data_IF_168061129855
#
_entry.id   IF_168061129855
#
_cell.length_a   1.000
_cell.length_b   1.000
_cell.length_c   1.000
_cell.angle_alpha   90.00
_cell.angle_beta   90.00
_cell.angle_gamma   90.00
#
_symmetry.space_group_name_H-M   'P 1'
#
loop_
_entity.id
_entity.type
_entity.pdbx_description
1 polymer ?
#
# COMPACT_ATOMS: atom_id res chain seq x y z
N UNK A 1 -17.01 59.12 -40.59
CA UNK A 1 -15.75 58.35 -41.27
C UNK A 1 -15.85 57.05 -40.00
N UNK A 2 -15.63 56.02 -41.55
CA UNK A 2 -15.92 54.51 -41.21
C UNK A 2 -14.54 54.14 -41.29
N UNK A 3 -14.00 53.24 -40.04
CA UNK A 3 -12.82 52.62 -39.85
C UNK A 3 -13.12 50.99 -39.75
N UNK A 4 -12.69 50.68 -40.96
CA UNK A 4 -13.26 49.34 -41.51
C UNK A 4 -11.49 48.73 -40.77
N UNK A 5 -11.27 47.36 -39.48
CA UNK A 5 -10.10 46.51 -39.32
C UNK A 5 -10.75 45.28 -40.62
N UNK A 6 -9.14 45.15 -40.19
CA UNK A 6 -9.43 43.64 -41.20
C UNK A 6 -9.17 42.10 -40.46
N UNK A 7 -9.93 41.67 -41.09
CA UNK A 7 -9.73 39.69 -40.71
C UNK A 7 -8.18 39.25 -40.81
N UNK A 8 -8.31 38.33 -39.62
CA UNK A 8 -7.13 37.54 -39.32
C UNK A 8 -7.64 36.29 -39.37
N UNK A 9 -7.88 35.27 -40.48
CA UNK A 9 -8.07 33.64 -40.33
C UNK A 9 -6.56 33.10 -40.14
N UNK A 10 -7.02 31.90 -39.74
CA UNK A 10 -5.82 31.16 -38.89
C UNK A 10 -4.66 30.14 -40.02
N UNK A 11 -3.71 29.85 -38.91
CA UNK A 11 -2.58 29.18 -39.46
C UNK A 11 -2.63 27.66 -39.09
N UNK A 12 -2.83 27.35 -40.16
CA UNK A 12 -2.63 25.51 -40.44
C UNK A 12 -1.13 25.00 -40.28
N UNK A 13 -1.46 23.69 -39.60
CA UNK A 13 -0.22 22.45 -39.71
C UNK A 13 1.00 22.75 -39.01
N UNK A 14 1.65 21.66 -38.51
CA UNK A 14 2.34 20.41 -38.43
C UNK A 14 2.29 19.22 -37.82
N UNK A 15 1.88 18.48 -38.88
CA UNK A 15 1.58 17.26 -38.08
C UNK A 15 2.93 16.44 -37.91
N UNK A 16 3.01 15.89 -36.18
CA UNK A 16 4.49 15.10 -35.82
C UNK A 16 3.88 13.57 -36.61
N UNK A 17 5.01 12.96 -36.84
CA UNK A 17 4.54 11.63 -37.42
C UNK A 17 4.37 10.94 -35.98
N UNK A 18 4.03 9.44 -35.60
CA UNK A 18 4.09 8.79 -34.96
C UNK A 18 5.25 7.73 -34.99
N UNK A 19 6.19 8.23 -33.30
CA UNK A 19 7.52 6.92 -33.37
C UNK A 19 6.76 5.44 -33.25
N UNK A 20 7.45 4.79 -34.09
CA UNK A 20 7.36 3.55 -33.93
C UNK A 20 7.27 2.67 -32.71
N UNK A 21 6.46 1.35 -32.20
CA UNK A 21 6.80 0.82 -31.22
C UNK A 21 7.49 -0.24 -31.73
N UNK A 22 8.95 -0.48 -31.14
CA UNK A 22 9.10 -2.05 -30.88
C UNK A 22 9.07 -2.34 -29.41
N UNK A 23 8.74 -3.48 -29.07
CA UNK A 23 8.86 -3.87 -27.92
C UNK A 23 10.02 -4.44 -27.41
N UNK A 24 10.41 -4.33 -26.55
CA UNK A 24 11.56 -5.41 -25.69
C UNK A 24 12.30 -5.29 -24.49
N UNK A 25 12.12 -6.53 -23.67
CA UNK A 25 12.42 -6.58 -22.34
C UNK A 25 11.29 -6.20 -21.21
N UNK A 26 10.52 -7.59 -20.92
CA UNK A 26 9.87 -7.77 -19.83
C UNK A 26 11.12 -7.75 -18.38
N UNK A 27 10.81 -6.29 -17.48
CA UNK A 27 10.94 -6.30 -16.57
C UNK A 27 9.73 -6.17 -15.19
N UNK A 28 9.51 -7.28 -15.17
CA UNK A 28 8.77 -7.27 -14.47
C UNK A 28 8.95 -7.21 -13.16
N UNK A 29 8.27 -5.34 -12.65
CA UNK A 29 8.22 -4.85 -11.42
C UNK A 29 7.77 -5.86 -10.39
N UNK A 30 8.68 -6.57 -10.07
CA UNK A 30 8.39 -7.49 -9.02
C UNK A 30 8.48 -6.63 -7.16
N UNK A 31 7.06 -6.73 -6.64
CA UNK A 31 6.89 -5.95 -5.43
C UNK A 31 7.56 -6.88 -4.37
N UNK A 32 8.65 -7.86 -4.58
CA UNK A 32 8.91 -8.10 -3.74
C UNK A 32 10.72 -7.58 -3.20
N UNK A 33 10.10 -7.36 -1.80
CA UNK A 33 10.95 -7.16 -0.64
C UNK A 33 10.55 -6.41 0.65
N UNK A 34 9.67 -7.09 1.26
CA UNK A 34 9.59 -6.84 2.71
C UNK A 34 11.16 -6.22 2.99
N UNK A 35 11.75 -5.08 3.65
CA UNK A 35 12.89 -4.76 4.27
C UNK A 35 12.89 -5.74 5.67
N UNK A 36 11.99 -6.72 5.92
CA UNK A 36 12.59 -7.47 6.69
C UNK A 36 13.04 -9.08 6.41
N UNK A 37 14.97 -8.49 6.99
CA UNK A 37 15.83 -9.94 6.75
C UNK A 37 15.33 -11.01 8.07
N UNK A 38 15.03 -11.92 6.87
CA UNK A 38 14.94 -13.27 7.56
C UNK A 38 16.02 -14.59 7.16
N UNK A 39 16.58 -14.53 8.41
CA UNK A 39 17.53 -15.33 7.88
C UNK A 39 17.23 -16.70 7.44
N UNK A 40 17.93 -17.53 6.86
CA UNK A 40 17.88 -18.75 6.46
C UNK A 40 17.42 -20.07 6.99
N UNK A 41 17.18 -21.10 6.42
CA UNK A 41 16.96 -22.16 7.93
C UNK A 41 15.90 -23.50 6.87
N UNK A 42 16.49 -23.84 5.64
CA UNK A 42 16.61 -25.66 5.10
C UNK A 42 14.83 -26.06 5.12
N UNK A 43 15.13 -27.12 4.23
CA UNK A 43 13.98 -27.99 4.14
C UNK A 43 14.51 -29.29 4.59
N UNK A 44 13.97 -30.62 5.21
CA UNK A 44 14.00 -32.13 4.62
C UNK A 44 12.79 -32.65 5.10
N UNK A 45 12.32 -33.44 3.89
CA UNK A 45 11.34 -34.45 3.07
C UNK A 45 11.38 -36.19 3.73
N UNK A 46 10.63 -36.54 4.90
CA UNK A 46 10.91 -38.05 4.94
C UNK A 46 10.18 -39.26 5.54
N UNK A 47 8.65 -39.16 5.00
CA UNK A 47 7.91 -40.96 5.56
C UNK A 47 8.55 -41.63 6.60
N UNK A 48 7.41 -41.93 7.25
CA UNK A 48 6.93 -43.40 8.05
C UNK A 48 7.13 -44.78 7.00
N UNK A 49 6.94 -45.94 7.61
CA UNK A 49 6.13 -46.67 8.85
C UNK A 49 6.81 -47.73 9.89
N UNK A 50 5.98 -47.81 10.64
CA UNK A 50 5.75 -49.36 11.82
C UNK A 50 6.90 -49.84 12.71
N UNK A 51 6.52 -50.03 13.90
CA UNK A 51 5.96 -51.60 14.78
C UNK A 51 7.38 -51.98 15.55
N UNK A 52 7.74 -51.87 16.64
CA UNK A 52 7.55 -52.74 17.40
C UNK A 52 7.22 -52.01 19.08
N UNK A 53 7.12 -53.22 19.76
CA UNK A 53 7.00 -53.03 21.55
C UNK A 53 7.76 -53.16 22.17
N UNK A 54 8.38 -53.22 23.39
CA UNK A 54 8.72 -53.71 24.58
C UNK A 54 9.84 -52.61 25.69
N UNK A 55 8.97 -52.45 26.80
CA UNK A 55 9.85 -52.44 27.72
C UNK A 55 10.65 -51.02 28.38
N UNK A 56 10.27 -50.59 29.57
CA UNK A 56 10.48 -49.58 30.75
C UNK A 56 12.40 -49.41 30.87
N UNK A 57 12.81 -47.81 30.93
CA UNK A 57 13.78 -47.53 31.73
C UNK A 57 13.70 -45.78 31.80
N UNK A 58 14.24 -45.13 33.00
CA UNK A 58 14.01 -44.10 33.13
C UNK A 58 15.47 -43.87 33.19
N UNK A 59 15.71 -42.52 32.11
CA UNK A 59 16.80 -41.71 32.49
C UNK A 59 16.41 -40.64 32.47
N UNK A 60 16.84 -39.95 33.53
CA UNK A 60 16.84 -37.95 34.05
C UNK A 60 17.84 -37.91 32.96
N UNK A 61 17.20 -37.01 32.02
CA UNK A 61 17.76 -36.13 31.07
C UNK A 61 17.36 -34.84 31.31
N UNK A 62 18.49 -33.60 32.05
CA UNK A 62 18.34 -32.91 32.01
C UNK A 62 17.91 -31.72 30.55
N UNK A 63 16.66 -31.01 30.40
CA UNK A 63 16.61 -30.05 29.59
C UNK A 63 17.66 -29.09 30.03
N UNK A 64 18.70 -29.01 29.38
CA UNK A 64 19.13 -28.14 29.07
C UNK A 64 18.59 -27.14 28.20
N UNK A 65 17.58 -26.02 29.03
CA UNK A 65 16.91 -25.21 28.41
C UNK A 65 18.30 -24.34 27.31
N UNK A 66 18.20 -24.39 26.25
CA UNK A 66 18.85 -23.55 25.45
C UNK A 66 18.07 -21.98 24.78
N UNK A 67 18.85 -21.11 26.03
CA UNK A 67 17.59 -19.80 25.76
C UNK A 67 19.10 -19.43 24.38
N UNK A 68 18.24 -19.55 23.31
CA UNK A 68 18.74 -18.06 22.35
C UNK A 68 19.05 -17.08 22.87
N UNK A 69 19.61 -16.25 23.42
CA UNK A 69 20.14 -14.92 23.50
C UNK A 69 19.12 -14.46 22.66
N UNK A 70 17.94 -13.56 22.87
CA UNK A 70 16.74 -12.58 22.61
C UNK A 70 17.82 -11.44 22.35
N UNK A 71 18.31 -11.22 21.11
CA UNK A 71 19.01 -10.26 20.26
C UNK A 71 18.38 -9.33 20.00
N UNK A 72 17.60 -8.91 20.37
CA UNK A 72 16.58 -7.27 20.99
C UNK A 72 17.59 -6.61 20.29
N UNK A 73 17.53 -6.09 19.19
CA UNK A 73 18.30 -5.03 18.49
C UNK A 73 18.18 -3.74 19.04
N UNK A 74 19.06 -2.83 19.85
CA UNK A 74 18.34 -1.50 20.49
C UNK A 74 17.52 -0.87 19.72
N UNK A 75 16.36 -0.80 20.13
CA UNK A 75 15.86 0.64 19.66
C UNK A 75 16.16 2.13 20.25
N UNK A 76 15.51 2.71 19.15
CA UNK A 76 16.10 4.01 18.39
C UNK A 76 15.03 4.83 19.80
N UNK A 77 15.92 5.41 20.42
CA UNK A 77 15.03 6.64 21.70
C UNK A 77 14.16 7.41 20.35
N UNK A 78 12.77 7.85 21.49
CA UNK A 78 11.74 8.19 20.19
C UNK A 78 12.63 9.92 20.32
N UNK A 79 12.31 10.01 19.27
CA UNK A 79 12.88 11.35 18.22
C UNK A 79 11.77 12.77 18.86
N UNK A 80 12.29 14.11 19.27
CA UNK A 80 11.42 14.98 19.75
C UNK A 80 11.06 15.24 18.08
N UNK A 81 10.08 15.55 18.03
CA UNK A 81 9.05 16.06 16.92
C UNK A 81 8.40 17.17 17.01
N UNK A 82 9.12 17.97 16.66
CA UNK A 82 8.54 19.47 16.81
C UNK A 82 7.75 19.42 15.53
N UNK A 83 6.99 20.37 15.58
CA UNK A 83 5.42 20.11 14.67
C UNK A 83 5.85 21.61 14.03
N UNK A 84 5.86 21.36 12.60
CA UNK A 84 5.85 21.78 11.01
C UNK A 84 7.49 22.41 11.09
N UNK A 85 8.52 21.51 11.51
CA UNK A 85 9.66 21.22 11.11
C UNK A 85 9.83 20.47 9.84
N UNK A 86 10.66 20.79 8.80
CA UNK A 86 11.29 20.49 7.98
C UNK A 86 11.52 18.93 7.69
N UNK A 87 12.16 18.39 8.86
CA UNK A 87 12.75 16.71 8.60
C UNK A 87 11.32 15.67 8.40
N UNK A 88 10.18 15.96 9.07
CA UNK A 88 9.64 14.90 8.53
C UNK A 88 8.70 14.82 6.96
N UNK A 89 8.73 16.18 6.98
CA UNK A 89 7.77 16.99 5.08
C UNK A 89 8.87 16.78 4.28
N UNK A 90 10.07 16.72 4.87
CA UNK A 90 11.28 16.88 3.57
C UNK A 90 11.86 15.25 3.27
N UNK A 91 11.10 13.95 4.28
CA UNK A 91 11.66 12.50 4.25
C UNK A 91 10.33 11.95 3.33
N UNK A 92 9.32 12.12 3.21
CA UNK A 92 8.17 11.94 2.58
C UNK A 92 7.43 12.16 1.19
N UNK A 93 7.05 11.79 0.30
CA UNK A 93 6.88 10.20 0.59
C UNK A 93 8.45 9.53 -0.18
N UNK A 94 8.47 8.33 0.08
CA UNK A 94 9.28 7.38 -0.10
C UNK A 94 8.97 5.66 0.40
N UNK A 95 9.37 4.53 -0.51
CA UNK A 95 9.03 3.58 -0.58
C UNK A 95 9.39 2.86 1.06
N UNK A 96 10.10 3.03 1.67
CA UNK A 96 10.68 2.48 2.87
C UNK A 96 10.19 3.29 4.28
N UNK A 97 9.49 3.21 5.74
CA UNK A 97 9.60 4.21 6.45
C UNK A 97 10.94 4.19 6.82
N UNK A 98 10.89 5.50 7.41
CA UNK A 98 12.34 5.76 8.00
C UNK A 98 12.30 5.92 9.38
N UNK A 99 13.81 4.83 9.47
CA UNK A 99 13.41 3.85 11.07
C UNK A 99 13.09 4.41 12.46
N UNK A 100 13.12 5.99 12.36
CA UNK A 100 12.21 6.71 13.90
C UNK A 100 10.98 7.20 13.53
N UNK A 101 10.11 6.45 12.79
CA UNK A 101 8.94 6.60 12.33
C UNK A 101 7.92 5.50 12.23
N UNK A 102 8.85 4.08 12.73
CA UNK A 102 8.14 2.58 12.46
C UNK A 102 8.60 2.44 13.92
N UNK A 103 6.80 1.84 14.43
CA UNK A 103 7.13 1.66 16.09
C UNK A 103 7.94 0.09 16.16
N UNK A 104 8.69 -0.18 15.72
CA UNK A 104 9.40 -1.78 15.83
C UNK A 104 10.49 -1.58 16.02
N UNK A 105 10.97 -0.13 15.60
CA UNK A 105 12.47 0.41 15.78
C UNK A 105 12.87 1.23 16.59
N UNK A 106 11.84 2.01 17.42
CA UNK A 106 11.44 3.18 18.29
C UNK A 106 10.96 2.90 19.28
N UNK A 107 11.71 3.06 20.81
CA UNK A 107 10.88 2.50 22.24
C UNK A 107 9.93 3.50 22.17
N UNK A 108 8.73 3.15 22.04
CA UNK A 108 7.75 4.02 22.42
C UNK A 108 6.58 2.96 22.72
N UNK A 109 5.68 3.44 23.60
CA UNK A 109 4.78 2.27 24.37
C UNK A 109 3.47 2.13 23.46
N UNK A 110 3.32 3.61 22.83
CA UNK A 110 1.86 4.10 21.99
C UNK A 110 2.80 4.65 20.79
N UNK A 111 2.42 4.00 19.28
CA UNK A 111 2.58 3.68 18.43
C UNK A 111 1.97 5.49 18.39
N UNK A 112 0.86 5.92 18.53
CA UNK A 112 -0.02 7.13 18.35
C UNK A 112 1.21 8.37 18.66
N UNK A 113 2.12 8.09 19.68
CA UNK A 113 3.05 9.21 19.75
C UNK A 113 4.03 9.42 18.40
N UNK A 114 4.18 8.76 17.87
CA UNK A 114 4.65 8.70 16.41
C UNK A 114 3.74 9.79 15.47
N UNK A 115 4.85 10.74 14.56
CA UNK A 115 3.47 11.48 13.16
C UNK A 115 2.80 10.04 12.80
N UNK A 116 1.58 10.61 12.60
CA UNK A 116 0.80 9.72 11.77
C UNK A 116 1.45 9.50 10.07
N UNK A 117 1.72 8.28 9.56
CA UNK A 117 1.79 8.48 8.18
C UNK A 117 0.83 7.15 7.84
N UNK A 118 0.95 7.52 5.96
CA UNK A 118 -0.12 6.12 6.05
C UNK A 118 0.54 5.33 4.26
N UNK A 119 0.44 4.20 4.66
CA UNK A 119 0.81 3.47 3.56
C UNK A 119 0.28 3.05 2.20
N UNK A 120 0.30 3.40 0.88
CA UNK A 120 -0.90 3.55 0.35
C UNK A 120 0.06 4.26 -1.85
N UNK A 121 -0.86 4.60 -2.63
CA UNK A 121 -0.61 5.00 -3.96
C UNK A 121 -1.87 6.36 -4.38
N UNK A 122 -1.51 6.91 -5.32
CA UNK A 122 -2.17 7.70 -5.94
C UNK A 122 -2.97 6.97 -5.42
N UNK A 123 -4.88 7.88 -5.37
CA UNK A 123 -6.31 6.66 -6.17
C UNK A 123 -6.33 7.73 -7.70
N UNK A 124 -6.14 6.56 -8.24
CA UNK A 124 -6.82 6.03 -9.80
C UNK A 124 -8.19 5.93 -9.90
N UNK A 125 -8.90 6.77 -10.14
CA UNK A 125 -10.62 6.44 -9.89
C UNK A 125 -10.64 5.25 -11.15
N UNK A 126 -10.53 5.98 -12.52
CA UNK A 126 -10.62 5.01 -13.65
C UNK A 126 -10.23 3.68 -13.38
N UNK A 127 -8.95 3.43 -12.65
CA UNK A 127 -9.06 2.01 -12.36
C UNK A 127 -9.53 1.66 -11.59
N UNK A 128 -9.85 1.98 -10.15
CA UNK A 128 -10.39 1.23 -9.35
C UNK A 128 -12.01 0.60 -9.51
N UNK A 129 -12.39 1.77 -10.23
CA UNK A 129 -13.92 1.63 -10.89
C UNK A 129 -13.92 0.29 -12.08
N UNK A 130 -13.01 0.35 -12.85
CA UNK A 130 -12.85 -0.26 -14.38
C UNK A 130 -12.85 -1.95 -13.45
N UNK A 131 -11.93 -1.84 -12.05
CA UNK A 131 -11.72 -3.13 -11.46
C UNK A 131 -12.72 -3.59 -11.11
N UNK A 132 -13.22 -3.07 -9.91
CA UNK A 132 -14.44 -2.89 -9.58
C UNK A 132 -16.19 -3.47 -10.12
N UNK A 133 -16.03 -3.14 -11.26
CA UNK A 133 -16.93 -3.61 -12.51
C UNK A 133 -16.51 -5.08 -13.24
N UNK A 134 -14.95 -5.46 -13.30
CA UNK A 134 -14.74 -6.65 -13.44
C UNK A 134 -14.75 -7.54 -12.38
N UNK A 135 -14.43 -6.96 -11.08
CA UNK A 135 -14.99 -8.20 -9.72
C UNK A 135 -16.61 -8.73 -9.64
N UNK A 136 -17.46 -7.44 -10.53
CA UNK A 136 -18.77 -7.56 -9.67
C UNK A 136 -18.81 -6.78 -8.60
N UNK A 137 -18.42 -6.12 -8.43
CA UNK A 137 -18.54 -4.74 -7.12
C UNK A 137 -19.47 -3.91 -7.57
N UNK A 138 -19.14 -3.07 -8.90
CA UNK A 138 -19.88 -1.99 -9.39
C UNK A 138 -21.24 -2.22 -8.88
N UNK A 139 -21.55 -0.87 -8.64
CA UNK A 139 -23.18 -0.14 -8.35
C UNK A 139 -23.81 0.69 -9.00
N UNK A 140 -24.58 0.50 -9.60
CA UNK A 140 -25.45 1.80 -10.55
C UNK A 140 -26.10 2.60 -10.05
N UNK A 141 -26.87 3.54 -10.61
CA UNK A 141 -27.73 4.34 -10.14
C UNK A 141 -29.23 3.43 -10.64
N UNK A 142 -29.88 3.64 -9.56
CA UNK A 142 -31.24 2.99 -9.17
C UNK A 142 -32.47 4.04 -10.38
N UNK A 143 -31.86 5.60 -9.75
CA UNK A 143 -32.72 6.60 -10.57
C UNK A 143 -31.50 7.77 -11.25
N UNK A 144 -32.72 8.62 -11.67
CA UNK A 144 -31.95 10.21 -12.44
C UNK A 144 -31.51 10.77 -11.05
N UNK A 145 -30.21 11.07 -11.07
CA UNK A 145 -29.89 12.63 -10.30
C UNK A 145 -29.35 13.67 -11.03
N UNK A 146 -28.74 14.68 -9.94
CA UNK A 146 -28.76 16.16 -11.26
C UNK A 146 -27.78 15.98 -12.17
N UNK A 147 -26.45 15.42 -12.49
CA UNK A 147 -25.97 14.85 -13.16
C UNK A 147 -25.60 13.16 -14.14
N UNK A 148 -26.51 12.56 -13.54
CA UNK A 148 -26.33 11.00 -13.90
C UNK A 148 -27.61 10.00 -13.99
N UNK A 149 -27.85 9.40 -15.16
CA UNK A 149 -28.89 8.32 -15.21
C UNK A 149 -28.81 7.45 -14.22
N UNK A 150 -30.16 6.62 -14.50
CA UNK A 150 -30.60 5.40 -14.16
C UNK A 150 -29.48 4.61 -15.04
N UNK A 151 -28.72 3.46 -14.08
CA UNK A 151 -27.75 2.61 -14.96
C UNK A 151 -26.24 3.13 -15.50
N UNK A 152 -26.36 4.77 -14.53
CA UNK A 152 -24.70 4.82 -14.03
C UNK A 152 -23.98 4.72 -13.08
N UNK A 153 -22.88 4.48 -13.50
CA UNK A 153 -21.90 3.97 -12.12
C UNK A 153 -22.32 4.81 -10.86
N UNK A 154 -22.56 4.28 -9.62
CA UNK A 154 -22.80 5.12 -8.51
C UNK A 154 -21.38 4.95 -7.86
N UNK A 155 -20.55 6.27 -8.34
CA UNK A 155 -19.19 5.46 -7.39
C UNK A 155 -18.91 5.52 -5.87
N UNK A 156 -20.06 6.31 -5.14
CA UNK A 156 -20.22 6.27 -3.66
C UNK A 156 -20.51 4.62 -3.19
N UNK A 157 -21.47 4.16 -3.98
CA UNK A 157 -21.59 2.43 -3.28
C UNK A 157 -20.90 1.62 -3.96
N UNK A 158 -20.37 1.88 -5.27
CA UNK A 158 -19.15 0.70 -5.79
C UNK A 158 -17.98 1.14 -4.70
N UNK A 159 -17.48 2.33 -4.22
CA UNK A 159 -16.35 2.36 -3.02
C UNK A 159 -16.80 1.88 -2.32
N UNK A 160 -17.99 1.78 -1.42
CA UNK A 160 -18.19 1.09 -0.27
C UNK A 160 -18.02 -0.05 -0.32
N UNK A 161 -19.11 -0.86 -1.39
CA UNK A 161 -18.82 -2.30 -1.49
C UNK A 161 -17.27 -2.75 -1.92
N UNK A 162 -16.41 -2.01 -2.72
CA UNK A 162 -15.02 -2.42 -2.37
C UNK A 162 -14.11 -2.72 -1.35
N UNK A 163 -14.44 -1.39 -0.60
CA UNK A 163 -13.73 -1.67 0.62
C UNK A 163 -14.41 -2.22 1.49
N UNK A 164 -15.42 -2.36 1.70
CA UNK A 164 -16.29 -3.69 2.28
C UNK A 164 -15.48 -5.39 1.96
N UNK A 165 -15.35 -5.64 0.45
CA UNK A 165 -15.14 -6.69 0.19
C UNK A 165 -13.43 -6.75 0.19
N UNK A 166 -12.99 -5.68 -0.15
CA UNK A 166 -11.09 -6.02 0.46
C UNK A 166 -10.84 -6.35 1.53
N UNK A 167 -11.82 -5.35 2.91
CA UNK A 167 -11.36 -5.53 4.45
C UNK A 167 -11.76 -7.17 5.12
N UNK A 168 -13.14 -7.50 4.43
CA UNK A 168 -12.99 -8.96 4.35
C UNK A 168 -12.40 -10.15 4.02
N UNK A 169 -11.84 -9.80 2.74
CA UNK A 169 -10.61 -10.50 2.02
C UNK A 169 -9.31 -10.35 2.62
N UNK A 170 -9.06 -9.08 2.75
CA UNK A 170 -7.29 -9.15 3.51
C UNK A 170 -7.40 -9.07 5.08
N UNK A 171 -8.69 -8.37 5.72
CA UNK A 171 -8.24 -8.19 6.91
C UNK A 171 -8.04 -6.24 6.77
N UNK A 172 -7.51 -5.98 5.86
CA UNK A 172 -7.15 -4.56 5.98
C UNK A 172 -7.69 -3.53 5.60
N UNK A 173 -8.23 -2.55 6.24
CA UNK A 173 -9.20 -1.04 5.78
C UNK A 173 -8.67 -0.31 3.94
N UNK A 174 -8.98 -0.38 3.56
CA UNK A 174 -8.88 0.74 2.42
C UNK A 174 -9.83 2.06 2.15
N UNK A 175 -8.52 3.11 2.79
CA UNK A 175 -9.74 4.14 2.94
C UNK A 175 -8.87 5.57 1.83
N UNK A 176 -9.14 6.66 1.56
CA UNK A 176 -8.81 7.85 1.04
C UNK A 176 -8.60 9.11 1.69
N UNK A 177 -6.96 8.79 1.44
CA UNK A 177 -6.70 10.04 2.76
C UNK A 177 -5.93 11.09 2.16
N UNK A 178 -6.39 12.35 2.63
CA UNK A 178 -5.41 13.46 2.07
C UNK A 178 -4.32 13.22 2.74
N UNK A 179 -3.17 13.51 2.09
CA UNK A 179 -1.84 13.44 2.82
C UNK A 179 -1.25 14.80 2.45
N UNK A 180 -0.03 15.03 3.28
CA UNK A 180 0.61 16.86 2.91
C UNK A 180 1.60 16.37 1.40
N UNK A 181 1.50 17.87 0.73
CA UNK A 181 1.82 17.48 -0.37
C UNK A 181 1.45 17.31 -1.50
N UNK A 182 0.48 16.52 -1.33
CA UNK A 182 -0.20 16.17 -2.57
C UNK A 182 -1.84 16.73 -2.94
N UNK A 183 -2.23 17.01 -4.20
CA UNK A 183 -3.17 17.06 -4.71
C UNK A 183 -4.77 16.29 -4.76
N UNK A 184 -4.05 14.68 -4.90
CA UNK A 184 -4.70 13.45 -4.92
C UNK A 184 -4.69 13.35 -3.82
N UNK A 185 -5.84 12.86 -3.55
CA UNK A 185 -6.16 11.78 -2.41
C UNK A 185 -5.21 10.38 -2.31
N UNK A 186 -4.34 9.72 -1.35
CA UNK A 186 -4.04 8.49 -1.42
C UNK A 186 -4.79 7.35 -1.46
N UNK A 187 -5.12 6.42 -1.74
CA UNK A 187 -5.50 5.32 -1.38
C UNK A 187 -4.43 4.39 -0.54
N UNK A 188 -4.90 4.61 0.67
CA UNK A 188 -3.97 3.87 1.88
C UNK A 188 -4.33 2.72 2.22
N UNK A 189 -3.25 1.40 2.79
CA UNK A 189 -3.99 0.25 2.89
C UNK A 189 -3.31 -0.15 4.44
N UNK A 190 -2.94 0.75 5.00
CA UNK A 190 -2.28 0.71 6.52
C UNK A 190 -1.68 1.80 7.29
N UNK A 191 -1.40 2.05 8.05
CA UNK A 191 -0.91 3.48 8.82
C UNK A 191 0.57 2.62 9.46
N UNK A 192 1.69 3.76 9.57
CA UNK A 192 2.56 3.15 10.43
C UNK A 192 2.05 3.06 12.13
N UNK A 193 1.34 3.05 12.69
CA UNK A 193 0.26 2.58 13.77
C UNK A 193 -0.24 1.24 14.04
N UNK A 194 -0.18 1.35 12.32
CA UNK A 194 -0.69 -0.41 12.24
C UNK A 194 0.32 -1.59 12.00
N UNK A 195 1.25 -1.18 11.82
CA UNK A 195 2.86 -1.95 11.26
C UNK A 195 2.74 -3.22 12.41
N UNK A 196 2.40 -3.05 13.50
CA UNK A 196 2.79 -4.11 14.22
C UNK A 196 1.54 -5.54 14.42
N UNK A 197 0.37 -4.89 13.40
CA UNK A 197 -0.50 -6.15 13.24
C UNK A 197 -0.62 -6.15 12.08
N UNK A 198 0.71 -5.89 11.29
CA UNK A 198 0.61 -6.71 9.68
C UNK A 198 1.19 -7.59 9.67
N UNK A 199 0.76 -8.56 9.01
CA UNK A 199 0.75 -10.08 8.58
C UNK A 199 1.47 -9.68 7.26
N UNK A 200 2.34 -10.66 7.06
CA UNK A 200 2.95 -10.63 5.75
C UNK A 200 1.63 -11.09 4.41
N UNK A 201 0.60 -11.88 4.75
CA UNK A 201 -0.37 -12.17 4.31
C UNK A 201 -1.27 -10.73 3.45
N UNK A 202 -0.89 -9.77 4.77
CA UNK A 202 -2.12 -8.56 4.48
C UNK A 202 -1.58 -7.82 3.67
N UNK A 203 0.19 -7.79 3.47
CA UNK A 203 0.56 -7.11 2.50
C UNK A 203 0.38 -7.89 1.37
N UNK A 204 0.59 -8.87 0.95
CA UNK A 204 0.86 -9.65 -0.30
C UNK A 204 -0.61 -9.32 -0.61
N UNK A 205 -1.41 -9.89 0.02
CA UNK A 205 -2.63 -9.25 -0.55
C UNK A 205 -3.24 -7.78 -1.02
N UNK A 206 -2.54 -6.96 -0.64
CA UNK A 206 -2.14 -5.49 -0.65
C UNK A 206 -1.74 -5.24 -2.20
N UNK A 207 -0.80 -5.77 -2.38
CA UNK A 207 -0.12 -5.88 -3.65
C UNK A 207 -0.44 -6.53 -5.03
N UNK A 208 -1.24 -7.77 -4.40
CA UNK A 208 -1.72 -8.28 -5.26
C UNK A 208 -3.21 -7.23 -5.92
N UNK A 209 -3.68 -6.85 -5.27
CA UNK A 209 -5.10 -5.93 -5.46
C UNK A 209 -4.15 -4.67 -6.53
N UNK A 210 -3.04 -4.39 -6.27
CA UNK A 210 -2.38 -3.01 -6.84
C UNK A 210 -2.33 -3.74 -8.53
N UNK A 211 -1.90 -4.69 -8.44
CA UNK A 211 -1.29 -5.70 -9.68
C UNK A 211 -2.61 -6.05 -10.75
N UNK A 212 -3.78 -6.89 -9.62
CA UNK A 212 -5.11 -7.01 -10.39
C UNK A 212 -6.07 -5.35 -10.71
N UNK A 213 -5.70 -4.70 -10.40
CA UNK A 213 -6.02 -2.99 -10.69
C UNK A 213 -5.52 -2.01 -12.03
N UNK A 214 -4.06 -3.54 -12.52
CA UNK A 214 -3.13 -3.06 -13.53
C UNK A 214 -2.54 -1.42 -13.07
N UNK A 215 -2.17 -1.63 -12.05
CA UNK A 215 -1.68 0.25 -11.64
C UNK A 215 -0.18 0.33 -12.42
N UNK A 216 0.06 1.32 -12.61
CA UNK A 216 1.57 1.48 -13.55
C UNK A 216 2.41 1.53 -12.70
N UNK A 217 3.63 1.03 -13.18
CA UNK A 217 4.85 1.19 -12.42
C UNK A 217 5.43 2.30 -11.91
N UNK A 218 5.33 3.15 -12.27
CA UNK A 218 5.43 4.56 -12.20
C UNK A 218 4.26 4.54 -10.33
N UNK A 219 3.36 3.97 -10.30
CA UNK A 219 2.69 4.16 -8.92
C UNK A 219 2.96 3.37 -8.37
N UNK A 220 4.11 3.50 -6.96
CA UNK A 220 4.42 2.62 -6.42
C UNK A 220 3.60 2.74 -4.80
N UNK A 221 3.63 1.84 -3.76
CA UNK A 221 3.21 1.65 -2.54
C UNK A 221 4.36 3.00 -1.92
N UNK A 222 3.94 3.96 -1.11
CA UNK A 222 5.08 4.40 -0.59
C UNK A 222 4.72 5.48 0.80
N UNK A 223 5.24 5.71 1.58
CA UNK A 223 4.77 6.16 2.72
C UNK A 223 4.66 7.90 2.76
N UNK A 224 3.14 8.02 3.16
CA UNK A 224 3.15 9.35 2.60
C UNK A 224 2.93 10.51 4.27
N UNK A 225 2.78 11.38 4.37
CA UNK A 225 2.47 12.39 6.12
C UNK A 225 1.23 12.57 5.94
N UNK A 226 0.19 12.33 6.79
CA UNK A 226 -1.02 12.92 7.13
C UNK A 226 -1.20 14.31 7.04
N UNK A 227 -1.81 14.69 6.45
CA UNK A 227 -2.12 16.24 6.22
C UNK A 227 -2.67 17.14 7.22
N UNK A 228 -3.61 16.02 8.20
CA UNK A 228 -4.07 16.40 9.54
C UNK A 228 -3.37 17.02 10.34
N UNK A 229 -2.38 16.62 10.88
CA UNK A 229 -0.63 16.89 11.26
C UNK A 229 -0.25 18.32 10.95
N UNK A 230 -1.25 19.07 9.81
CA UNK A 230 -1.06 20.91 9.86
C UNK A 230 -1.61 21.46 10.20
N UNK A 231 -2.27 21.23 11.66
CA UNK A 231 -2.56 22.45 12.45
C UNK A 231 -2.56 21.82 13.69
#
# INVERSE_FOLDING_TARGET
MTATAPNSTPVLSKSVPPRSLTPDAEALGSCSSLPFDAGEGSSDTGITPSSTTGVSSASTTAKTSSSVPDTEYPKLPLHEFVWGEKLVRNTLPQAAIPPWLDPLHVDVDDPKKLPLCWYGVEFLPGLVFKYAERVGLAAYLKFTCAHMKEGDLDPFETWIRFTDWFEKKSGLKVDLIDVWGHEIPIMTVFSNHEIPRITDQMWRNACDLLDDMEFPDEFQLEWYLDRRLAY
#
